data_IF_324845455952
#
_entry.id   IF_324845455952
#
_cell.length_a   1.000
_cell.length_b   1.000
_cell.length_c   1.000
_cell.angle_alpha   90.00
_cell.angle_beta   90.00
_cell.angle_gamma   90.00
#
_symmetry.space_group_name_H-M   'P 1'
#
loop_
_entity.id
_entity.type
_entity.pdbx_description
1 polymer ?
#
# COMPACT_ATOMS: atom_id res chain seq x y z
N UNK A 1 -13.06 -26.55 -4.99
CA UNK A 1 -11.89 -26.62 -4.90
C UNK A 1 -11.13 -25.77 -4.10
N UNK A 2 -9.49 -25.27 -3.93
CA UNK A 2 -8.86 -24.74 -3.27
C UNK A 2 -8.64 -23.43 -3.74
N UNK A 3 -8.20 -22.64 -3.20
CA UNK A 3 -8.41 -21.06 -3.85
C UNK A 3 -7.06 -21.17 -4.68
N UNK A 4 -6.42 -21.58 -4.66
CA UNK A 4 -5.07 -21.73 -6.09
C UNK A 4 -5.50 -22.46 -6.66
N UNK A 5 -6.58 -23.41 -6.88
CA UNK A 5 -6.99 -24.50 -7.92
C UNK A 5 -7.97 -23.45 -8.22
N UNK A 6 -8.80 -22.80 -8.05
CA UNK A 6 -9.75 -21.65 -8.86
C UNK A 6 -9.17 -20.61 -9.16
N UNK A 7 -8.16 -20.38 -8.99
CA UNK A 7 -7.71 -19.13 -9.20
C UNK A 7 -6.97 -19.85 -10.67
N UNK A 8 -6.22 -20.59 -10.59
CA UNK A 8 -5.33 -21.69 -11.60
C UNK A 8 -6.09 -21.55 -12.90
N UNK A 9 -7.47 -22.67 -12.67
CA UNK A 9 -8.60 -23.37 -13.08
C UNK A 9 -8.78 -21.75 -13.98
N UNK A 10 -9.19 -20.09 -13.50
CA UNK A 10 -9.74 -19.55 -13.96
C UNK A 10 -8.43 -19.18 -15.21
N UNK A 11 -7.49 -19.02 -15.26
CA UNK A 11 -6.39 -18.48 -15.59
C UNK A 11 -5.77 -19.29 -16.68
N UNK A 12 -6.35 -20.61 -16.46
CA UNK A 12 -6.36 -21.80 -17.79
C UNK A 12 -7.34 -21.81 -18.90
N UNK A 13 -8.51 -20.91 -18.19
CA UNK A 13 -9.51 -20.62 -19.25
C UNK A 13 -10.67 -22.11 -18.78
N UNK A 14 -10.57 -22.59 -17.73
CA UNK A 14 -11.55 -23.77 -17.00
C UNK A 14 -12.36 -23.74 -16.54
N UNK A 15 -13.52 -23.62 -16.68
CA UNK A 15 -14.53 -23.36 -15.45
C UNK A 15 -14.29 -23.89 -13.85
N UNK A 16 -14.06 -23.10 -12.68
CA UNK A 16 -14.16 -22.95 -11.70
C UNK A 16 -14.85 -23.29 -10.72
N UNK A 17 -15.34 -23.42 -9.20
CA UNK A 17 -16.34 -23.50 -8.91
C UNK A 17 -17.43 -22.79 -8.98
N UNK A 18 -16.17 -21.22 -8.65
CA UNK A 18 -17.19 -19.79 -8.85
C UNK A 18 -15.75 -19.22 -9.13
N UNK A 19 -16.56 -17.63 -9.58
CA UNK A 19 -15.67 -16.62 -10.14
C UNK A 19 -14.43 -16.34 -8.69
N UNK A 20 -13.40 -16.35 -9.19
CA UNK A 20 -11.99 -16.14 -8.02
C UNK A 20 -12.07 -13.99 -7.87
N UNK A 21 -12.32 -14.31 -6.31
CA UNK A 21 -12.17 -12.90 -5.64
C UNK A 21 -10.92 -12.88 -5.04
N UNK A 22 -10.45 -11.42 -5.37
CA UNK A 22 -8.97 -10.52 -5.09
C UNK A 22 -9.57 -9.49 -4.05
N UNK A 23 -8.68 -9.59 -3.30
CA UNK A 23 -8.75 -8.52 -1.99
C UNK A 23 -7.74 -8.47 -1.34
N UNK A 24 -6.79 -7.34 -1.64
CA UNK A 24 -5.44 -7.17 -1.09
C UNK A 24 -4.49 -8.26 -1.42
N UNK A 25 -4.40 -8.57 -2.61
CA UNK A 25 -3.27 -9.50 -3.24
C UNK A 25 -2.50 -9.34 -4.39
N UNK A 26 -3.18 -8.10 -4.14
CA UNK A 26 -2.28 -7.39 -5.28
C UNK A 26 -1.69 -5.47 -4.33
N UNK A 27 -0.79 -4.74 -4.78
CA UNK A 27 -0.86 -3.69 -4.44
C UNK A 27 -2.13 -2.69 -4.05
N UNK A 28 -2.76 -2.23 -5.40
CA UNK A 28 -3.52 -1.63 -5.76
C UNK A 28 -4.76 -2.24 -5.57
N UNK A 29 -5.30 -3.54 -5.15
CA UNK A 29 -6.53 -4.51 -5.04
C UNK A 29 -6.99 -4.38 -3.50
N UNK A 30 -5.97 -3.68 -3.06
CA UNK A 30 -6.56 -3.51 -1.47
C UNK A 30 -7.88 -2.40 -0.77
N UNK A 31 -7.68 -1.88 0.14
CA UNK A 31 -8.52 -0.70 0.98
C UNK A 31 -7.64 -0.09 1.93
N UNK A 32 -8.89 1.36 1.67
CA UNK A 32 -7.97 2.64 2.23
C UNK A 32 -7.80 2.19 4.03
N UNK A 33 -6.64 2.42 4.64
CA UNK A 33 -6.01 2.67 6.06
C UNK A 33 -7.45 3.58 6.39
N UNK A 34 -7.85 4.47 6.01
CA UNK A 34 -9.27 5.52 6.43
C UNK A 34 -10.31 4.54 7.04
N UNK A 35 -10.60 3.69 5.63
CA UNK A 35 -11.77 3.09 5.63
C UNK A 35 -11.81 1.90 6.30
N UNK A 36 -10.63 0.86 6.51
CA UNK A 36 -10.43 -0.07 6.94
C UNK A 36 -11.33 -0.21 8.60
N UNK A 37 -11.00 0.93 9.56
CA UNK A 37 -11.56 0.18 10.20
C UNK A 37 -13.28 0.61 10.41
N UNK A 38 -13.76 1.42 9.28
CA UNK A 38 -15.00 1.72 9.30
C UNK A 38 -15.55 0.60 8.87
N UNK A 39 -15.10 -0.34 7.99
CA UNK A 39 -15.63 -1.49 7.70
C UNK A 39 -15.33 -2.58 8.87
N UNK A 40 -14.57 -2.95 9.21
CA UNK A 40 -14.66 -3.61 10.55
C UNK A 40 -15.69 -3.15 11.34
N UNK A 41 -15.89 -2.01 11.80
CA UNK A 41 -16.81 -1.40 12.55
C UNK A 41 -18.23 -1.71 12.33
N UNK A 42 -18.50 -1.94 10.74
CA UNK A 42 -19.84 -1.73 10.39
C UNK A 42 -19.92 -3.31 10.04
N UNK A 43 -18.74 -4.27 10.24
CA UNK A 43 -19.34 -5.70 10.02
C UNK A 43 -19.32 -6.27 11.79
N UNK A 44 -19.30 -5.39 12.50
CA UNK A 44 -19.31 -5.85 13.62
C UNK A 44 -18.05 -6.90 14.08
N UNK A 45 -17.21 -6.35 13.79
CA UNK A 45 -15.64 -7.58 13.90
C UNK A 45 -14.69 -5.82 14.94
N UNK A 46 -14.26 -6.92 16.38
CA UNK A 46 -13.36 -6.24 16.89
C UNK A 46 -12.17 -5.76 16.04
N UNK A 47 -12.10 -4.15 16.37
CA UNK A 47 -10.61 -3.40 15.95
C UNK A 47 -9.59 -4.06 16.29
N UNK A 48 -8.63 -3.50 14.87
CA UNK A 48 -7.00 -3.94 14.99
C UNK A 48 -6.33 -3.06 14.50
N UNK A 49 -4.89 -2.57 15.52
CA UNK A 49 -4.14 -1.55 14.58
C UNK A 49 -4.32 -1.86 12.99
N UNK A 50 -4.38 -0.28 12.26
CA UNK A 50 -4.52 -0.31 11.34
C UNK A 50 -2.32 -0.29 10.80
N UNK A 51 -2.25 -1.64 10.01
CA UNK A 51 -0.80 -1.21 9.30
C UNK A 51 -1.18 -0.88 8.20
N UNK A 52 -0.40 0.28 7.65
CA UNK A 52 -0.21 0.94 6.24
C UNK A 52 0.64 -0.19 5.11
N UNK A 53 0.07 -0.80 4.13
CA UNK A 53 0.64 -1.84 3.34
C UNK A 53 1.55 -0.91 2.03
N UNK A 54 0.65 0.04 1.62
CA UNK A 54 1.02 1.16 0.42
C UNK A 54 1.70 2.43 1.03
N UNK A 55 2.40 3.11 1.80
CA UNK A 55 2.38 4.16 1.95
C UNK A 55 2.04 5.23 1.34
N UNK A 56 2.11 5.28 -0.40
CA UNK A 56 1.76 6.21 -1.54
C UNK A 56 0.68 6.32 -1.16
N UNK A 57 -0.34 4.99 -1.47
CA UNK A 57 -1.98 5.06 -2.08
C UNK A 57 -2.69 4.98 -0.70
N UNK A 58 -2.10 4.48 0.52
CA UNK A 58 -2.38 4.58 1.86
C UNK A 58 -3.55 3.75 2.23
N UNK A 59 -3.12 2.51 1.62
CA UNK A 59 -3.37 1.30 1.40
C UNK A 59 -3.27 0.37 3.09
N UNK A 60 -4.50 -0.49 3.81
CA UNK A 60 -4.35 -1.49 4.90
C UNK A 60 -3.76 -2.40 4.42
N UNK A 61 -2.86 -3.03 5.32
CA UNK A 61 -2.78 -4.45 5.38
C UNK A 61 -4.00 -5.04 5.85
N UNK A 62 -4.84 -5.79 4.98
CA UNK A 62 -6.43 -7.03 5.41
C UNK A 62 -5.63 -7.97 6.30
N UNK A 63 -6.58 -7.63 7.31
CA UNK A 63 -6.45 -9.35 8.75
C UNK A 63 -7.00 -10.16 7.71
N UNK A 64 -6.89 -11.73 8.55
CA UNK A 64 -7.31 -12.64 7.80
C UNK A 64 -8.88 -12.85 7.84
N UNK A 65 -9.33 -12.62 9.45
CA UNK A 65 -10.73 -12.68 9.44
C UNK A 65 -11.14 -12.47 8.56
N UNK A 66 -10.96 -10.75 8.30
CA UNK A 66 -11.73 -9.61 6.83
C UNK A 66 -11.54 -10.98 5.27
N UNK A 67 -10.35 -11.51 5.13
CA UNK A 67 -9.91 -11.94 4.07
C UNK A 67 -11.04 -13.52 3.65
N UNK A 68 -10.71 -14.51 4.89
CA UNK A 68 -11.66 -15.28 5.63
C UNK A 68 -13.39 -15.08 5.12
N UNK A 69 -13.83 -14.18 5.72
CA UNK A 69 -15.19 -13.76 5.33
C UNK A 69 -15.81 -13.63 4.62
N UNK A 70 -14.67 -13.06 3.11
CA UNK A 70 -15.45 -12.25 1.94
C UNK A 70 -14.96 -13.39 1.38
N UNK A 71 -14.24 -15.12 1.31
CA UNK A 71 -13.79 -15.53 0.50
C UNK A 71 -13.04 -15.49 -0.46
N UNK A 72 -11.80 -14.87 -0.14
CA UNK A 72 -11.18 -14.19 -0.76
C UNK A 72 -10.15 -15.26 -1.44
N UNK A 73 -9.40 -15.09 -2.08
CA UNK A 73 -8.41 -16.52 -3.12
C UNK A 73 -6.85 -16.02 -3.31
N UNK A 74 -7.08 -14.73 -3.04
CA UNK A 74 -5.20 -13.95 -2.90
C UNK A 74 -4.66 -13.85 -1.85
N UNK A 75 -3.30 -13.79 -1.69
CA UNK A 75 -2.75 -13.46 -0.67
C UNK A 75 -1.66 -12.77 -1.49
N UNK A 76 -1.58 -11.30 -1.08
CA UNK A 76 -0.25 -10.66 -1.13
C UNK A 76 1.30 -11.53 -0.63
N UNK A 77 2.41 -11.23 -0.84
CA UNK A 77 3.20 -11.91 -0.71
C UNK A 77 4.14 -11.05 0.60
N UNK A 78 3.96 -9.93 0.73
CA UNK A 78 4.92 -9.15 1.91
C UNK A 78 4.51 -9.36 2.67
N UNK A 79 2.97 -9.56 3.20
CA UNK A 79 2.48 -9.61 4.33
C UNK A 79 3.43 -11.25 5.53
N UNK A 80 4.11 -11.79 4.03
CA UNK A 80 4.60 -12.95 4.94
C UNK A 80 6.11 -12.47 5.92
N UNK A 81 6.21 -11.00 5.33
CA UNK A 81 7.44 -10.57 6.01
C UNK A 81 6.77 -9.19 7.62
N UNK A 82 7.65 -8.68 8.25
CA UNK A 82 7.22 -7.73 8.62
C UNK A 82 6.60 -7.65 9.93
N UNK A 83 6.65 -8.78 10.67
CA UNK A 83 5.45 -9.48 11.68
C UNK A 83 6.12 -8.84 13.07
N UNK A 84 7.32 -8.38 13.19
CA UNK A 84 7.69 -7.72 14.61
C UNK A 84 7.82 -6.49 14.57
N UNK A 85 7.38 -5.56 15.77
CA UNK A 85 6.66 -4.21 16.02
C UNK A 85 8.19 -3.53 15.37
N UNK A 86 9.71 -4.07 15.51
CA UNK A 86 11.15 -3.69 15.12
C UNK A 86 10.15 -2.53 13.38
N UNK A 87 9.47 -3.03 13.14
CA UNK A 87 9.21 -2.69 11.43
C UNK A 87 8.03 -1.74 11.49
N UNK A 88 7.81 -1.36 12.28
CA UNK A 88 6.60 -0.50 12.60
C UNK A 88 6.45 1.10 13.22
N UNK A 89 6.01 2.20 13.06
CA UNK A 89 6.12 3.24 13.65
C UNK A 89 4.48 4.17 13.76
N UNK A 90 4.54 4.58 14.52
CA UNK A 90 3.07 5.48 15.28
C UNK A 90 3.29 6.45 14.14
N UNK A 91 1.90 6.26 13.59
CA UNK A 91 1.77 7.59 12.45
C UNK A 91 0.39 7.97 13.11
N UNK A 92 -0.40 9.11 11.93
CA UNK A 92 -1.43 10.03 12.23
C UNK A 92 -2.03 9.98 10.86
N UNK A 93 -2.95 9.35 10.31
CA UNK A 93 -3.93 9.02 8.98
C UNK A 93 -4.42 10.75 9.05
N UNK A 94 -4.73 11.24 7.43
CA UNK A 94 -4.99 12.34 7.80
C UNK A 94 -6.30 12.67 7.94
N UNK A 95 -7.27 11.65 8.25
CA UNK A 95 -8.57 11.77 9.48
C UNK A 95 -8.15 11.65 10.29
N UNK A 96 -7.29 11.55 11.16
CA UNK A 96 -6.83 11.47 12.68
C UNK A 96 -6.99 10.26 13.17
N UNK A 97 -7.33 8.99 12.58
CA UNK A 97 -6.87 7.79 13.00
C UNK A 97 -5.63 7.53 13.42
N UNK A 98 -5.42 6.13 14.32
CA UNK A 98 -3.66 6.31 14.64
C UNK A 98 -3.46 5.16 13.24
N UNK A 99 -2.08 4.85 12.88
CA UNK A 99 -1.65 3.81 12.23
C UNK A 99 -0.05 3.27 12.33
N UNK A 100 -0.15 2.30 11.86
CA UNK A 100 1.60 2.10 12.13
C UNK A 100 2.05 2.15 10.64
N UNK A 101 3.10 2.62 10.45
CA UNK A 101 3.38 2.89 9.12
C UNK A 101 4.83 1.97 9.59
N UNK A 102 5.40 1.48 7.73
CA UNK A 102 6.87 0.87 7.79
C UNK A 102 8.13 1.99 8.08
N UNK A 103 8.57 1.35 9.48
CA UNK A 103 9.62 2.47 9.69
C UNK A 103 10.90 2.82 9.14
N UNK A 104 10.35 2.54 7.33
CA UNK A 104 11.82 3.31 6.03
C UNK A 104 10.42 4.31 5.73
N UNK A 105 9.45 4.11 5.81
CA UNK A 105 8.49 5.18 5.05
C UNK A 105 7.59 5.99 5.53
N UNK A 106 8.50 6.35 6.47
CA UNK A 106 7.62 7.47 7.86
C UNK A 106 7.48 8.76 7.13
N UNK A 107 6.14 9.42 6.66
CA UNK A 107 5.90 10.42 5.66
C UNK A 107 6.67 12.12 6.92
N UNK A 108 7.29 12.79 6.24
CA UNK A 108 7.55 14.26 6.86
C UNK A 108 7.16 15.27 6.22
N UNK A 109 6.75 16.29 7.77
CA UNK A 109 5.97 17.53 7.37
C UNK A 109 6.84 18.06 6.19
N UNK A 110 6.75 18.69 5.06
CA UNK A 110 6.83 19.46 4.13
C UNK A 110 7.09 21.08 3.62
N UNK A 111 6.93 21.33 2.34
CA UNK A 111 6.52 22.39 2.62
C UNK A 111 5.60 23.07 2.39
N UNK A 112 4.47 24.07 2.90
CA UNK A 112 3.16 24.52 3.07
C UNK A 112 2.17 23.40 4.22
N UNK A 113 2.93 22.85 4.73
CA UNK A 113 2.31 22.07 6.16
C UNK A 113 1.95 20.51 5.32
N UNK A 114 2.41 20.18 3.96
CA UNK A 114 2.14 18.69 3.30
C UNK A 114 3.08 17.80 3.76
N UNK A 115 2.31 16.60 3.88
CA UNK A 115 3.17 15.50 3.79
C UNK A 115 4.21 14.81 2.71
N UNK A 116 5.57 14.26 2.96
CA UNK A 116 6.25 14.48 1.96
C UNK A 116 6.57 12.88 2.23
N UNK A 117 7.19 12.10 1.24
CA UNK A 117 8.29 10.85 1.36
C UNK A 117 9.30 11.36 0.34
N UNK A 118 10.85 11.00 1.06
CA UNK A 118 12.42 10.83 0.24
C UNK A 118 12.66 9.74 -0.25
N UNK A 119 12.91 9.95 -1.37
CA UNK A 119 14.08 8.76 -1.91
C UNK A 119 15.24 8.78 -1.05
N UNK A 120 16.84 7.84 -1.28
CA UNK A 120 17.41 7.64 -0.30
C UNK A 120 18.65 9.03 -0.79
N UNK A 121 18.86 9.77 -2.21
CA UNK A 121 18.90 11.43 -2.04
C UNK A 121 18.66 12.30 -1.38
N UNK A 122 18.04 12.27 -0.80
CA UNK A 122 16.98 13.49 0.35
C UNK A 122 15.81 13.93 -0.79
N UNK A 123 15.82 13.59 -1.75
CA UNK A 123 15.01 14.29 -2.87
C UNK A 123 13.13 13.94 -2.35
N UNK A 124 12.58 15.27 -2.30
CA UNK A 124 11.25 14.62 -2.71
C UNK A 124 10.69 13.82 -3.37
N UNK A 125 9.94 12.96 -3.58
CA UNK A 125 9.37 11.88 -4.50
C UNK A 125 7.46 11.68 -4.71
N UNK A 126 7.41 12.25 -3.74
CA UNK A 126 5.62 11.89 -3.30
C UNK A 126 5.54 13.04 -2.33
N UNK A 127 4.18 14.03 -2.32
CA UNK A 127 3.84 14.81 -1.47
C UNK A 127 2.13 14.69 -1.46
N UNK A 128 1.84 15.02 0.26
CA UNK A 128 0.41 14.65 0.18
C UNK A 128 -0.09 15.79 0.88
N UNK A 129 -0.83 16.77 -0.04
CA UNK A 129 -1.20 18.49 0.66
C UNK A 129 -1.86 18.15 1.78
N UNK A 130 -2.44 18.86 2.17
CA UNK A 130 -3.22 18.83 4.10
C UNK A 130 -4.83 18.73 3.10
N UNK A 131 -5.62 17.94 3.95
CA UNK A 131 -6.43 17.36 3.56
C UNK A 131 -6.59 16.62 2.31
N UNK A 132 -5.63 16.17 1.55
CA UNK A 132 -5.55 14.45 0.91
C UNK A 132 -5.16 13.99 1.78
N UNK A 133 -5.47 12.49 0.69
CA UNK A 133 -6.17 10.97 1.63
C UNK A 133 -4.64 10.27 0.76
N UNK A 134 -3.64 10.92 0.21
CA UNK A 134 -2.78 9.70 -0.25
C UNK A 134 -1.61 11.09 -1.41
N UNK A 135 -0.29 10.42 -1.08
CA UNK A 135 0.61 10.97 -2.09
C UNK A 135 0.83 11.07 -3.59
N UNK A 136 0.68 11.92 -3.88
CA UNK A 136 0.74 12.51 -5.55
C UNK A 136 2.52 12.80 -5.85
N UNK A 137 2.72 12.20 -6.86
CA UNK A 137 4.10 12.72 -7.42
C UNK A 137 5.05 13.81 -7.94
N UNK A 138 6.35 14.33 -7.28
CA UNK A 138 6.64 15.75 -7.53
C UNK A 138 7.68 15.52 -8.17
N UNK A 139 7.91 14.62 -8.44
CA UNK A 139 9.14 14.36 -9.29
C UNK A 139 9.42 13.94 -10.54
N UNK A 140 9.57 14.04 -11.81
CA UNK A 140 9.90 13.40 -13.02
C UNK A 140 11.03 13.88 -14.05
N UNK A 141 12.14 12.55 -13.60
CA UNK A 141 13.45 12.72 -14.10
C UNK A 141 13.61 13.02 -15.19
N UNK A 142 12.80 12.88 -16.48
CA UNK A 142 12.96 13.29 -17.69
C UNK A 142 11.99 14.57 -18.13
N UNK A 143 11.40 14.89 -17.41
CA UNK A 143 10.09 15.98 -17.97
C UNK A 143 10.68 17.26 -18.47
N UNK A 144 12.46 17.84 -17.46
CA UNK A 144 13.16 18.45 -18.20
C UNK A 144 14.13 17.98 -18.83
N UNK A 145 13.93 18.00 -19.99
CA UNK A 145 15.50 17.78 -20.33
C UNK A 145 15.26 16.50 -21.62
N UNK A 146 16.11 15.81 -22.23
CA UNK A 146 16.16 15.00 -22.97
C UNK A 146 16.17 13.91 -22.06
N UNK A 147 15.39 12.81 -22.33
CA UNK A 147 15.48 11.55 -21.98
C UNK A 147 16.39 10.65 -22.04
N UNK A 148 17.07 9.88 -20.91
CA UNK A 148 18.41 8.81 -21.27
C UNK A 148 17.59 8.01 -20.29
N UNK A 149 17.52 6.84 -21.14
CA UNK A 149 17.32 5.49 -20.66
C UNK A 149 18.63 4.80 -20.10
N UNK A 150 19.82 5.44 -20.10
CA UNK A 150 20.93 4.29 -19.64
C UNK A 150 20.84 4.80 -18.13
N UNK A 151 20.22 5.91 -17.33
CA UNK A 151 20.29 6.10 -16.72
C UNK A 151 18.51 4.88 -15.36
N UNK A 152 17.56 4.85 -16.28
CA UNK A 152 16.83 4.29 -15.37
C UNK A 152 17.25 3.50 -13.84
N UNK A 153 17.92 2.77 -14.21
CA UNK A 153 18.39 2.04 -12.89
C UNK A 153 18.99 2.76 -11.83
N UNK A 154 19.55 4.17 -12.03
CA UNK A 154 19.74 5.16 -11.00
C UNK A 154 18.55 5.65 -10.13
N UNK A 155 17.21 5.82 -11.44
CA UNK A 155 16.42 6.80 -11.09
C UNK A 155 15.25 5.70 -10.55
N UNK A 156 15.39 4.62 -10.52
CA UNK A 156 14.16 3.87 -10.13
C UNK A 156 14.18 4.43 -8.67
N UNK A 157 15.00 4.02 -7.43
CA UNK A 157 14.84 4.31 -6.46
C UNK A 157 14.42 6.06 -5.99
N UNK A 158 14.56 7.01 -6.85
CA UNK A 158 14.07 7.92 -7.35
C UNK A 158 12.71 8.40 -7.56
N UNK A 159 12.32 7.71 -7.82
CA UNK A 159 10.45 7.71 -8.49
C UNK A 159 9.53 6.88 -7.39
N UNK A 160 8.58 8.00 -6.68
CA UNK A 160 7.52 7.58 -6.32
C UNK A 160 7.28 6.00 -5.77
N UNK A 161 6.41 5.40 -6.92
CA UNK A 161 5.97 4.12 -7.22
C UNK A 161 7.07 2.29 -7.22
N UNK A 162 8.62 3.34 -6.85
CA UNK A 162 9.77 2.14 -6.80
C UNK A 162 10.20 2.41 -5.89
N UNK A 163 10.75 3.53 -5.25
CA UNK A 163 11.64 4.20 -4.25
C UNK A 163 11.15 3.87 -2.93
N UNK A 164 9.36 3.55 -2.80
CA UNK A 164 8.80 3.31 -1.85
C UNK A 164 8.35 1.99 -1.40
N UNK A 165 9.33 1.36 -0.49
CA UNK A 165 8.99 -0.30 -0.43
C UNK A 165 7.80 -0.14 0.82
N UNK A 166 7.23 -1.49 0.14
CA UNK A 166 6.13 -1.86 0.85
C UNK A 166 6.56 -2.73 1.62
N UNK A 167 5.52 -2.87 3.00
CA UNK A 167 6.40 -4.12 3.69
C UNK A 167 5.91 -5.54 3.68
#
# INVERSE_FOLDING_TARGET
>A
MTSRQRVLAALNHQEPDHVPVDLSGHRSSGISAIAYPRLRKALGLPPRPVRVYDPVQQLAIVDDDILDLFGIDTIELGRAFCHEDKWWREWTLPDGAPCLMPSWALPERGPENSWVLRAPSGRIIARMPEGAHHFDQVYWPFLDGPEDLDRIADLYPEHMWTGIAAP
#
